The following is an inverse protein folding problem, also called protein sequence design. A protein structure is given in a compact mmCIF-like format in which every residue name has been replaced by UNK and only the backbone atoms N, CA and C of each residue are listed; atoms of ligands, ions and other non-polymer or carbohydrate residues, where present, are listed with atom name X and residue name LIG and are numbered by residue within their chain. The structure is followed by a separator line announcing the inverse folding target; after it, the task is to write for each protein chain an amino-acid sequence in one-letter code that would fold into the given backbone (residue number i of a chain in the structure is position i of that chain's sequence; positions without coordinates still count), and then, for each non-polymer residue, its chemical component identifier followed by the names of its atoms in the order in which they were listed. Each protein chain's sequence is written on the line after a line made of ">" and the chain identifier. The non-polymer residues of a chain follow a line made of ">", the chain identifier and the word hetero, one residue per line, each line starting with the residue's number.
data_IF_326535917051
#
_entry.id   IF_326535917051
#
_cell.length_a   1.000
_cell.length_b   1.000
_cell.length_c   1.000
_cell.angle_alpha   90.00
_cell.angle_beta   90.00
_cell.angle_gamma   90.00
#
_symmetry.space_group_name_H-M   'P 1'
#
loop_
_entity.id
_entity.type
_entity.pdbx_description
1 polymer ?
#
# COMPACT_ATOMS: atom_id res chain seq x y z
N UNK A 1 57.67 -12.98 -18.64
CA UNK A 1 56.77 -13.07 -17.52
C UNK A 1 55.60 -12.06 -18.56
N UNK A 2 54.91 -12.78 -19.75
CA UNK A 2 53.88 -12.64 -20.61
C UNK A 2 52.73 -11.60 -20.23
N UNK A 3 52.84 -10.51 -21.18
CA UNK A 3 51.24 -9.27 -20.78
C UNK A 3 50.67 -10.23 -21.49
N UNK A 4 49.47 -10.81 -21.57
CA UNK A 4 48.53 -11.59 -22.19
C UNK A 4 47.10 -10.29 -21.90
N UNK A 5 47.39 -9.17 -22.89
CA UNK A 5 46.01 -8.66 -23.66
C UNK A 5 45.23 -9.42 -24.57
N UNK A 6 44.08 -9.77 -23.86
CA UNK A 6 42.87 -10.12 -24.63
C UNK A 6 41.48 -9.02 -24.85
N UNK A 7 41.39 -8.21 -25.50
CA UNK A 7 40.30 -7.68 -25.66
C UNK A 7 39.57 -8.25 -26.38
N UNK A 8 38.48 -9.11 -26.23
CA UNK A 8 37.24 -9.31 -27.21
C UNK A 8 36.01 -9.55 -26.17
N UNK A 9 34.79 -9.16 -26.70
CA UNK A 9 34.42 -8.12 -27.93
C UNK A 9 32.92 -7.87 -27.29
N UNK A 10 32.51 -6.38 -27.86
CA UNK A 10 30.91 -6.45 -27.45
C UNK A 10 30.14 -7.40 -28.55
N UNK A 11 28.94 -7.74 -28.23
CA UNK A 11 28.15 -8.72 -29.13
C UNK A 11 26.85 -8.46 -28.51
N UNK A 12 26.26 -7.64 -28.94
CA UNK A 12 24.63 -7.23 -29.30
C UNK A 12 24.56 -7.74 -30.74
N UNK A 13 23.64 -8.50 -30.56
CA UNK A 13 22.78 -8.84 -31.93
C UNK A 13 21.47 -9.73 -31.54
N UNK A 14 20.21 -9.32 -32.18
CA UNK A 14 19.32 -9.64 -32.09
C UNK A 14 18.36 -10.83 -32.72
N UNK A 15 17.30 -11.10 -32.58
CA UNK A 15 16.59 -11.96 -32.94
C UNK A 15 16.40 -13.17 -32.59
N UNK A 16 15.29 -13.89 -32.18
CA UNK A 16 14.72 -14.90 -32.98
C UNK A 16 13.41 -14.71 -31.67
N UNK A 17 12.24 -14.13 -32.78
CA UNK A 17 11.11 -15.17 -32.59
C UNK A 17 10.33 -16.42 -32.85
N UNK A 18 10.38 -16.91 -31.70
CA UNK A 18 9.08 -18.22 -31.69
C UNK A 18 8.19 -17.88 -31.19
N UNK A 19 7.12 -18.18 -32.28
CA UNK A 19 5.83 -17.77 -33.27
C UNK A 19 5.17 -19.33 -31.93
N UNK A 20 4.26 -19.11 -31.43
CA UNK A 20 3.12 -20.41 -31.27
C UNK A 20 2.17 -19.96 -31.75
N UNK A 21 1.20 -20.31 -32.54
CA UNK A 21 -0.02 -19.88 -33.61
C UNK A 21 -1.16 -20.25 -32.44
N UNK A 22 -1.31 -19.30 -32.37
CA UNK A 22 -3.41 -18.69 -31.83
C UNK A 22 -4.10 -18.90 -33.13
N UNK A 23 -4.90 -19.88 -33.29
CA UNK A 23 -5.66 -19.47 -33.97
C UNK A 23 -7.53 -19.85 -33.47
N UNK A 24 -8.08 -18.37 -33.96
CA UNK A 24 -9.28 -18.09 -33.15
C UNK A 24 -10.72 -18.44 -34.26
N UNK A 25 -11.90 -18.65 -33.33
CA UNK A 25 -12.72 -18.93 -34.32
C UNK A 25 -13.83 -18.85 -32.89
N UNK A 26 -15.46 -18.14 -32.32
CA UNK A 26 -16.38 -17.41 -32.80
C UNK A 26 -16.58 -16.69 -31.68
N UNK A 27 -17.61 -15.57 -31.99
CA UNK A 27 -18.17 -14.55 -31.01
C UNK A 27 -19.90 -15.47 -30.52
N UNK A 28 -20.98 -14.82 -29.60
CA UNK A 28 -20.59 -13.51 -29.88
C UNK A 28 -21.01 -12.09 -28.76
N UNK A 29 -20.52 -11.39 -29.20
CA UNK A 29 -21.09 -9.86 -28.96
C UNK A 29 -21.67 -9.35 -27.99
N UNK A 30 -21.31 -8.35 -26.68
CA UNK A 30 -21.97 -8.12 -26.32
C UNK A 30 -21.66 -6.27 -26.28
N UNK A 31 -22.69 -5.69 -26.92
CA UNK A 31 -22.25 -4.38 -27.62
C UNK A 31 -23.09 -3.42 -26.14
N UNK A 32 -21.91 -2.49 -25.93
CA UNK A 32 -22.38 -1.13 -25.14
C UNK A 32 -23.07 -1.25 -24.30
N UNK A 33 -22.71 -0.43 -23.01
CA UNK A 33 -22.58 0.81 -22.89
C UNK A 33 -21.96 1.27 -22.19
N UNK A 34 -20.45 2.48 -22.71
CA UNK A 34 -20.19 3.94 -21.71
C UNK A 34 -21.33 4.51 -21.82
N UNK A 35 -21.48 5.01 -20.73
CA UNK A 35 -21.53 6.50 -20.23
C UNK A 35 -20.61 7.27 -19.88
N UNK A 36 -20.55 8.12 -20.74
CA UNK A 36 -20.15 9.29 -20.01
C UNK A 36 -20.70 10.21 -21.19
N UNK A 37 -21.41 11.21 -19.97
CA UNK A 37 -21.15 12.56 -19.26
C UNK A 37 -22.32 13.43 -18.88
N UNK A 38 -22.38 14.10 -18.21
CA UNK A 38 -22.61 15.07 -17.47
C UNK A 38 -23.87 15.20 -16.63
N UNK A 39 -23.75 15.69 -14.91
CA UNK A 39 -24.60 17.00 -14.32
C UNK A 39 -23.06 16.75 -13.56
N UNK A 40 -22.43 17.84 -12.94
CA UNK A 40 -22.68 19.06 -12.48
C UNK A 40 -24.04 19.26 -12.25
N UNK A 41 -24.84 18.75 -10.83
CA UNK A 41 -25.64 19.48 -9.70
C UNK A 41 -24.83 18.98 -8.62
N UNK A 42 -24.17 19.65 -8.05
CA UNK A 42 -23.74 20.11 -6.53
C UNK A 42 -24.69 21.29 -6.23
N UNK A 43 -25.98 20.39 -6.04
CA UNK A 43 -27.55 21.39 -6.19
C UNK A 43 -27.24 21.07 -4.37
N UNK A 44 -27.02 22.26 -3.74
CA UNK A 44 -27.17 22.43 -2.00
C UNK A 44 -28.30 21.89 -1.30
N UNK A 45 -28.35 20.80 -1.23
CA UNK A 45 -29.86 19.73 -0.08
C UNK A 45 -29.46 20.36 1.14
N UNK A 46 -29.71 21.80 0.91
CA UNK A 46 -29.44 22.16 2.67
C UNK A 46 -30.65 21.65 3.41
N UNK A 47 -30.77 20.49 3.78
CA UNK A 47 -31.08 19.64 5.12
C UNK A 47 -30.31 18.37 5.53
N UNK A 48 -28.78 18.37 5.85
CA UNK A 48 -28.61 17.91 6.37
C UNK A 48 -29.17 18.42 8.51
N UNK A 49 -29.55 17.35 8.94
CA UNK A 49 -29.20 17.54 10.07
C UNK A 49 -28.62 16.97 10.66
N UNK A 50 -27.38 18.17 11.22
CA UNK A 50 -26.20 17.89 11.75
C UNK A 50 -25.79 16.74 12.94
N UNK A 51 -25.57 15.91 12.85
CA UNK A 51 -25.53 14.81 13.90
C UNK A 51 -24.40 15.36 14.71
N UNK A 52 -24.40 15.55 16.46
CA UNK A 52 -24.09 16.51 16.92
C UNK A 52 -22.24 15.67 16.89
N UNK A 53 -21.21 16.66 17.02
CA UNK A 53 -19.82 16.14 17.45
C UNK A 53 -19.98 14.67 18.60
N UNK A 54 -18.67 14.31 18.67
CA UNK A 54 -18.37 13.46 19.73
C UNK A 54 -17.94 14.27 21.12
N UNK A 55 -17.45 15.77 20.50
CA UNK A 55 -17.41 16.30 21.66
C UNK A 55 -18.47 17.05 22.36
N UNK A 56 -19.80 17.22 21.75
CA UNK A 56 -21.07 17.84 22.78
C UNK A 56 -21.05 16.40 23.10
N UNK A 57 -21.35 15.27 23.02
CA UNK A 57 -21.94 13.97 23.27
C UNK A 57 -21.10 13.57 24.80
N UNK A 58 -19.78 13.88 24.57
CA UNK A 58 -19.09 13.22 25.73
C UNK A 58 -18.96 14.09 26.62
N UNK A 59 -18.93 13.68 28.16
CA UNK A 59 -18.65 14.12 29.29
C UNK A 59 -17.34 15.07 29.07
N UNK A 60 -17.38 16.30 30.14
CA UNK A 60 -15.71 16.67 29.61
C UNK A 60 -14.82 15.73 29.86
N UNK A 61 -14.46 15.03 31.20
CA UNK A 61 -13.58 14.05 31.70
C UNK A 61 -13.51 13.06 30.32
N UNK A 62 -14.02 13.36 29.06
CA UNK A 62 -13.42 12.89 28.41
C UNK A 62 -12.91 13.00 26.60
N UNK A 63 -12.93 14.47 26.91
CA UNK A 63 -12.64 15.60 26.38
C UNK A 63 -11.10 15.05 25.30
N UNK A 64 -10.20 14.51 26.25
CA UNK A 64 -9.19 13.99 25.57
C UNK A 64 -9.32 12.79 24.82
N UNK A 65 -10.14 12.13 24.60
CA UNK A 65 -10.39 11.10 23.14
C UNK A 65 -10.85 11.81 22.13
N UNK A 66 -11.08 13.01 22.24
CA UNK A 66 -11.41 13.88 20.77
C UNK A 66 -10.25 15.16 20.54
N UNK A 67 -9.53 15.45 21.82
CA UNK A 67 -7.89 16.27 20.82
C UNK A 67 -7.63 15.56 20.30
N UNK A 68 -7.22 16.04 19.25
CA UNK A 68 -6.06 15.67 17.97
C UNK A 68 -4.80 15.17 18.73
N UNK A 69 -4.21 14.08 18.65
CA UNK A 69 -3.23 13.43 19.01
C UNK A 69 -2.42 13.46 17.84
N UNK A 70 -0.98 14.16 18.00
CA UNK A 70 0.56 14.59 17.27
C UNK A 70 1.37 13.76 17.60
N UNK A 71 2.12 13.99 16.96
CA UNK A 71 3.84 13.67 16.99
C UNK A 71 4.24 12.20 17.81
N UNK A 72 3.35 11.35 17.72
CA UNK A 72 3.84 9.75 18.16
C UNK A 72 5.15 8.87 17.02
N UNK A 73 4.74 9.60 16.05
CA UNK A 73 5.42 8.87 14.73
C UNK A 73 7.00 9.27 15.19
N UNK A 74 7.43 10.67 15.54
CA UNK A 74 8.86 11.20 15.99
C UNK A 74 9.49 10.45 17.09
N UNK A 75 8.48 9.82 17.95
CA UNK A 75 8.80 8.58 19.03
C UNK A 75 8.90 7.34 18.62
N UNK A 76 8.22 6.83 17.83
CA UNK A 76 8.32 5.56 17.58
C UNK A 76 9.12 5.35 16.51
N UNK A 77 9.74 6.26 15.84
CA UNK A 77 11.16 6.87 15.15
C UNK A 77 12.39 6.71 16.21
N UNK A 78 12.60 7.28 17.15
CA UNK A 78 13.53 6.79 18.29
C UNK A 78 13.79 6.04 18.43
N UNK A 79 12.37 4.86 18.75
CA UNK A 79 12.51 3.27 19.46
C UNK A 79 12.89 2.54 18.05
N UNK A 80 12.88 2.98 16.91
CA UNK A 80 13.12 2.07 15.70
C UNK A 80 12.01 1.44 15.50
N UNK A 81 10.73 1.53 16.26
CA UNK A 81 9.10 0.43 15.76
C UNK A 81 8.36 1.22 15.95
N UNK A 82 7.59 0.80 14.95
CA UNK A 82 6.24 1.41 14.75
C UNK A 82 5.37 -0.02 14.87
N UNK A 83 4.62 -0.46 15.53
CA UNK A 83 3.62 -1.77 16.02
C UNK A 83 1.92 -0.96 15.61
N UNK A 84 1.91 -1.91 14.54
CA UNK A 84 0.20 -1.67 13.56
C UNK A 84 -0.65 -3.18 14.39
N UNK A 85 -1.76 -2.43 14.57
CA UNK A 85 -2.82 -3.19 14.92
C UNK A 85 -3.13 -3.48 13.78
N UNK A 86 -3.27 -5.43 13.90
CA UNK A 86 -3.91 -6.01 12.79
C UNK A 86 -4.95 -6.53 13.17
N UNK A 87 -6.03 -6.69 12.38
CA UNK A 87 -7.36 -7.75 12.48
C UNK A 87 -6.98 -8.99 11.51
N UNK A 88 -6.96 -9.75 12.73
CA UNK A 88 -6.34 -11.48 12.04
C UNK A 88 -7.56 -11.74 11.53
N UNK A 89 -8.16 -12.50 9.95
CA UNK A 89 -8.72 -12.86 9.27
C UNK A 89 -8.11 -12.93 7.77
N UNK A 90 -8.74 -14.25 7.02
CA UNK A 90 -8.20 -14.85 5.80
C UNK A 90 -9.31 -13.22 5.03
N UNK A 91 -8.69 -12.66 3.89
CA UNK A 91 -7.62 -12.33 3.21
C UNK A 91 -6.74 -11.60 3.94
N UNK A 92 -7.08 -10.70 4.73
CA UNK A 92 -6.63 -9.81 5.26
C UNK A 92 -5.01 -10.05 6.05
N UNK A 93 -5.06 -10.58 6.81
CA UNK A 93 -3.68 -10.94 7.85
C UNK A 93 -4.22 -12.57 8.58
N UNK A 94 -2.88 -13.09 8.30
CA UNK A 94 -2.72 -14.59 8.30
C UNK A 94 -1.38 -15.23 8.47
N UNK A 95 -1.68 -16.47 9.74
CA UNK A 95 -0.48 -17.15 9.41
C UNK A 95 -0.08 -18.41 8.49
N UNK A 96 0.25 -18.91 8.17
CA UNK A 96 0.76 -19.55 7.10
C UNK A 96 2.43 -20.57 7.07
N UNK A 97 2.02 -21.64 8.07
CA UNK A 97 3.30 -22.37 8.28
C UNK A 97 4.22 -21.60 9.07
N UNK A 98 3.64 -20.92 9.66
CA UNK A 98 4.23 -20.07 10.74
C UNK A 98 4.97 -18.79 10.42
N UNK A 99 4.05 -18.11 8.98
CA UNK A 99 4.76 -17.33 8.67
C UNK A 99 3.62 -16.28 8.39
N UNK A 100 3.48 -14.75 8.81
CA UNK A 100 2.81 -13.66 8.44
C UNK A 100 2.58 -14.04 6.75
N UNK A 101 1.48 -13.37 6.54
CA UNK A 101 1.00 -13.31 5.11
C UNK A 101 -0.26 -12.90 4.74
N UNK A 102 -0.72 -12.10 3.82
CA UNK A 102 -1.83 -11.54 3.57
C UNK A 102 -1.72 -9.97 3.19
N UNK A 103 -3.25 -9.11 2.19
CA UNK A 103 -2.50 -7.80 2.26
C UNK A 103 -2.06 -7.12 2.97
N UNK A 104 -2.43 -6.81 4.42
CA UNK A 104 -1.91 -6.01 5.15
C UNK A 104 -0.93 -6.50 5.23
N UNK A 105 0.10 -7.76 5.58
CA UNK A 105 1.50 -7.73 5.91
C UNK A 105 1.96 -7.01 4.20
N UNK A 106 1.67 -7.20 2.77
CA UNK A 106 2.72 -6.61 2.03
C UNK A 106 2.17 -5.77 1.81
N UNK A 107 1.33 -4.53 2.06
CA UNK A 107 0.93 -3.11 2.46
C UNK A 107 2.04 -2.76 3.85
N UNK A 108 2.43 -3.50 4.69
CA UNK A 108 3.37 -2.66 6.07
C UNK A 108 4.57 -2.79 5.58
N UNK A 109 5.31 -4.07 4.26
CA UNK A 109 6.35 -4.50 4.20
C UNK A 109 6.68 -2.98 3.01
N UNK A 110 5.66 -2.29 1.73
CA UNK A 110 5.50 -1.38 0.96
C UNK A 110 6.16 -0.86 2.32
N UNK A 111 4.92 -0.31 3.34
CA UNK A 111 5.07 0.97 3.63
C UNK A 111 6.72 1.05 4.58
N UNK A 112 7.17 0.37 5.63
CA UNK A 112 8.32 0.09 5.92
C UNK A 112 9.31 0.61 4.92
N UNK A 113 9.64 -0.08 3.82
CA UNK A 113 10.38 0.45 2.77
C UNK A 113 10.24 2.00 2.30
N UNK A 114 9.03 2.76 2.27
CA UNK A 114 8.85 4.03 1.71
C UNK A 114 9.23 5.02 3.08
N UNK A 115 8.42 4.54 4.15
CA UNK A 115 9.11 5.33 5.53
C UNK A 115 10.82 5.22 5.88
N UNK A 116 11.02 3.94 5.27
CA UNK A 116 12.85 4.55 5.64
C UNK A 116 13.13 4.98 4.15
N UNK A 117 13.14 4.90 3.61
CA UNK A 117 13.48 5.80 2.28
C UNK A 117 13.28 7.22 2.92
N UNK A 118 11.92 7.52 2.91
CA UNK A 118 11.94 9.09 3.52
C UNK A 118 12.70 9.40 4.58
N UNK A 119 13.06 8.98 5.63
CA UNK A 119 13.85 8.98 6.30
C UNK A 119 15.30 9.28 6.22
N UNK A 120 15.87 8.52 4.97
CA UNK A 120 17.42 8.58 4.30
C UNK A 120 18.43 7.83 5.53
N UNK A 121 17.50 6.40 6.23
CA UNK A 121 18.20 5.24 7.37
C UNK A 121 18.59 4.18 6.70
N UNK A 122 19.82 4.06 6.70
CA UNK A 122 20.91 2.84 6.61
C UNK A 122 20.60 1.63 7.94
N UNK A 123 21.72 1.61 8.59
CA UNK A 123 21.60 0.77 10.20
C UNK A 123 20.81 0.96 11.02
N UNK A 124 20.05 2.33 10.95
CA UNK A 124 18.87 2.74 12.33
C UNK A 124 17.60 2.40 11.71
N UNK A 125 17.43 1.65 10.83
CA UNK A 125 15.47 1.53 10.21
C UNK A 125 14.73 1.27 11.18
N UNK A 126 13.30 2.00 10.68
CA UNK A 126 12.30 1.59 11.23
C UNK A 126 12.21 0.40 11.02
N UNK A 127 11.56 -0.64 12.10
CA UNK A 127 10.83 -1.87 11.70
C UNK A 127 9.18 -1.85 12.11
N UNK A 128 8.40 -1.74 10.87
CA UNK A 128 6.88 -2.67 11.56
C UNK A 128 6.80 -3.60 11.63
N UNK A 129 5.94 -3.67 13.38
CA UNK A 129 5.64 -4.75 13.72
C UNK A 129 4.30 -5.22 13.80
N UNK A 130 3.61 -5.82 12.86
CA UNK A 130 2.40 -6.26 12.55
C UNK A 130 2.19 -7.27 13.94
N UNK A 131 1.01 -6.25 14.92
CA UNK A 131 0.08 -7.12 16.45
C UNK A 131 -1.03 -7.62 16.21
N UNK A 132 -1.50 -8.49 15.72
CA UNK A 132 -2.77 -9.19 15.36
C UNK A 132 -3.47 -8.93 16.70
N UNK A 133 -5.07 -8.87 16.59
CA UNK A 133 -5.88 -8.64 17.16
C UNK A 133 -7.27 -9.25 17.31
#
# INVERSE_FOLDING_TARGET
>A
MMKLTVTIAFLALASACSGDKTEAADGPAAESQVDTRVQDSVESSDAAESLPSLDEILPEQFAILTEPWLGDLDGMIERHAVRVLVVSGGPQFFYFQGKPRGLMLELLIGYQKHLNNKLGRGLHAVEIIPMPV
#
